data_IF_857671812464
#
_entry.id   IF_857671812464
#
_cell.length_a   1.000
_cell.length_b   1.000
_cell.length_c   1.000
_cell.angle_alpha   90.00
_cell.angle_beta   90.00
_cell.angle_gamma   90.00
#
_symmetry.space_group_name_H-M   'P 1'
#
loop_
_entity.id
_entity.type
_entity.pdbx_description
1 polymer ?
#
# COMPACT_ATOMS: atom_id res chain seq x y z
N UNK A 1 -13.03 8.51 -26.69
CA UNK A 1 -14.15 8.28 -25.92
C UNK A 1 -13.96 7.21 -25.12
N UNK A 2 -14.14 5.75 -25.71
CA UNK A 2 -14.02 4.84 -24.63
C UNK A 2 -12.26 4.43 -23.97
N UNK A 3 -11.97 5.19 -24.98
CA UNK A 3 -10.30 4.86 -25.05
C UNK A 3 -9.63 5.89 -23.68
N UNK A 4 -10.79 6.91 -23.35
CA UNK A 4 -10.26 7.55 -22.31
C UNK A 4 -10.84 6.95 -21.21
N UNK A 5 -11.92 6.67 -20.62
CA UNK A 5 -12.17 5.82 -19.65
C UNK A 5 -11.49 4.98 -19.39
N UNK A 6 -10.97 4.16 -20.69
CA UNK A 6 -9.81 2.57 -20.43
C UNK A 6 -8.81 3.59 -19.29
N UNK A 7 -8.22 4.92 -19.98
CA UNK A 7 -7.06 5.62 -19.35
C UNK A 7 -7.16 6.29 -17.80
N UNK A 8 -8.72 7.00 -18.07
CA UNK A 8 -8.72 7.19 -16.54
C UNK A 8 -8.74 5.71 -15.66
N UNK A 9 -9.09 4.90 -15.90
CA UNK A 9 -9.26 3.84 -15.15
C UNK A 9 -7.79 3.15 -14.59
N UNK A 10 -6.47 3.64 -15.65
CA UNK A 10 -5.13 3.60 -15.49
C UNK A 10 -4.72 4.55 -14.32
N UNK A 11 -5.46 5.79 -14.91
CA UNK A 11 -3.78 6.82 -13.83
C UNK A 11 -4.95 6.47 -12.56
N UNK A 12 -6.60 6.10 -11.73
CA UNK A 12 -6.52 5.76 -11.27
C UNK A 12 -5.73 5.08 -10.45
N UNK A 13 -5.79 3.72 -10.80
CA UNK A 13 -4.44 2.47 -10.67
C UNK A 13 -3.30 3.18 -9.79
N UNK A 14 -2.50 3.98 -10.96
CA UNK A 14 -1.56 4.81 -10.80
C UNK A 14 -1.30 5.87 -9.53
N UNK A 15 -2.24 6.28 -9.18
CA UNK A 15 -2.32 7.40 -8.47
C UNK A 15 -2.50 6.87 -7.47
N UNK A 16 -2.98 5.60 -6.85
CA UNK A 16 -3.13 5.09 -5.73
C UNK A 16 -1.90 4.36 -5.26
N UNK A 17 -1.14 3.96 -6.38
CA UNK A 17 0.08 3.33 -6.36
C UNK A 17 1.59 4.81 -5.64
N UNK A 18 0.80 5.82 -6.28
CA UNK A 18 2.30 6.92 -5.55
C UNK A 18 2.35 6.67 -4.40
N UNK A 19 1.29 7.01 -3.40
CA UNK A 19 1.67 6.96 -2.05
C UNK A 19 2.06 5.43 -1.33
N UNK A 20 2.07 4.88 -1.80
CA UNK A 20 3.01 3.34 -1.71
C UNK A 20 4.08 3.27 -1.45
N UNK A 21 4.46 3.86 -3.09
CA UNK A 21 5.86 3.77 -3.79
C UNK A 21 6.44 5.07 -2.94
N UNK A 22 5.95 5.99 -2.23
CA UNK A 22 6.57 7.15 -1.75
C UNK A 22 7.21 6.49 0.03
N UNK A 23 5.82 5.62 0.40
CA UNK A 23 6.27 4.91 2.12
C UNK A 23 7.47 4.11 1.93
N UNK A 24 7.51 3.25 0.93
CA UNK A 24 7.81 1.87 0.38
C UNK A 24 9.65 2.99 0.58
N UNK A 25 9.77 3.81 0.25
CA UNK A 25 11.00 4.51 -0.42
C UNK A 25 11.77 4.89 0.90
N UNK A 26 11.02 5.43 1.85
CA UNK A 26 10.90 6.53 3.20
C UNK A 26 11.01 5.66 4.17
N UNK A 27 10.28 3.99 4.41
CA UNK A 27 10.75 2.84 5.07
C UNK A 27 11.78 2.08 5.16
N UNK A 28 11.72 1.43 3.83
CA UNK A 28 12.26 0.55 3.59
C UNK A 28 13.05 0.58 1.82
N UNK A 29 14.33 2.07 2.11
CA UNK A 29 14.93 2.78 0.76
C UNK A 29 15.78 1.31 0.24
N UNK A 30 16.05 0.43 0.92
CA UNK A 30 16.90 -0.87 0.01
C UNK A 30 15.91 -1.50 -0.63
N UNK A 31 14.54 -1.47 -0.59
CA UNK A 31 13.74 -2.13 -1.15
C UNK A 31 14.11 -2.39 -2.52
N UNK A 32 13.75 -3.41 -3.16
CA UNK A 32 14.14 -3.22 -4.99
C UNK A 32 12.77 -2.28 -5.90
N UNK A 33 13.04 -1.49 -6.22
CA UNK A 33 12.18 -0.69 -6.86
C UNK A 33 11.92 -1.08 -8.20
N UNK A 34 12.52 -2.07 -8.73
CA UNK A 34 12.28 -2.38 -10.16
C UNK A 34 10.65 -3.20 -9.66
N UNK A 35 10.67 -3.96 -9.06
CA UNK A 35 9.31 -4.87 -8.72
C UNK A 35 8.13 -4.23 -7.79
N UNK A 36 8.29 -2.86 -7.62
CA UNK A 36 7.23 -2.17 -6.91
C UNK A 36 5.75 -2.03 -7.73
N UNK A 37 5.87 -2.20 -8.54
CA UNK A 37 4.07 -2.45 -9.37
C UNK A 37 3.50 -3.85 -8.82
N UNK A 38 4.60 -5.14 -8.94
CA UNK A 38 4.10 -6.14 -8.22
C UNK A 38 3.76 -6.47 -7.13
N UNK A 39 4.90 -5.36 -6.27
CA UNK A 39 4.49 -5.42 -4.47
C UNK A 39 3.34 -4.79 -4.64
N UNK A 40 2.66 -3.58 -4.59
CA UNK A 40 1.68 -2.91 -4.85
C UNK A 40 0.38 -3.62 -5.14
N UNK A 41 0.71 -4.77 -6.00
CA UNK A 41 -0.55 -5.38 -6.37
C UNK A 41 -0.66 -6.51 -5.25
N UNK A 42 0.49 -7.13 -4.93
CA UNK A 42 0.42 -8.09 -3.92
C UNK A 42 0.04 -7.67 -2.48
N UNK A 43 0.19 -6.20 -1.73
CA UNK A 43 0.00 -5.76 -1.06
C UNK A 43 -1.28 -5.51 -0.84
N UNK A 44 -2.13 -5.20 -2.15
CA UNK A 44 -3.50 -4.92 -2.37
C UNK A 44 -4.52 -6.72 -2.51
N UNK A 45 -3.87 -7.56 -2.71
CA UNK A 45 -4.62 -8.76 -2.53
C UNK A 45 -4.19 -9.49 -1.07
N UNK A 46 -2.99 -9.04 -0.19
CA UNK A 46 -3.24 -9.16 1.20
C UNK A 46 -4.43 -8.35 1.58
N UNK A 47 -4.06 -7.22 1.18
CA UNK A 47 -5.31 -6.36 2.22
C UNK A 47 -7.06 -7.01 2.17
N UNK A 48 -6.96 -7.58 0.88
CA UNK A 48 -8.59 -8.23 0.28
C UNK A 48 -8.53 -9.59 1.45
N UNK A 49 -7.49 -10.09 1.33
CA UNK A 49 -7.54 -11.27 2.32
C UNK A 49 -7.82 -10.90 3.80
N UNK A 50 -6.75 -9.88 4.35
CA UNK A 50 -7.28 -9.67 5.52
C UNK A 50 -8.03 -8.63 6.29
N UNK A 51 -8.97 -8.21 5.36
CA UNK A 51 -9.92 -7.31 5.59
C UNK A 51 -11.05 -7.85 6.26
N UNK A 52 -11.51 -9.00 5.40
CA UNK A 52 -12.73 -9.49 6.06
C UNK A 52 -12.51 -10.08 7.43
N UNK A 53 -10.93 -10.73 7.88
CA UNK A 53 -10.85 -11.34 9.48
C UNK A 53 -10.70 -10.04 10.16
N UNK A 54 -10.42 -8.91 10.11
CA UNK A 54 -11.09 -7.66 10.44
C UNK A 54 -12.52 -7.22 10.96
N UNK A 55 -13.20 -7.43 10.41
CA UNK A 55 -14.68 -7.21 9.75
C UNK A 55 -14.95 -8.18 10.77
N UNK A 56 -14.62 -9.64 10.79
CA UNK A 56 -15.11 -10.73 11.64
C UNK A 56 -14.82 -10.91 13.30
N UNK A 57 -13.93 -9.93 13.45
CA UNK A 57 -13.03 -9.33 14.83
C UNK A 57 -12.09 -10.56 14.91
N UNK A 58 -11.61 -11.11 14.15
CA UNK A 58 -10.58 -12.04 14.48
C UNK A 58 -9.27 -11.34 14.53
N UNK A 59 -8.66 -10.15 13.79
CA UNK A 59 -7.80 -9.08 13.92
C UNK A 59 -8.04 -8.03 14.03
N UNK A 60 -7.27 -7.20 15.05
CA UNK A 60 -7.25 -6.20 15.02
C UNK A 60 -6.75 -5.38 14.09
N UNK A 61 -7.67 -4.07 13.55
CA UNK A 61 -6.84 -3.35 12.39
C UNK A 61 -5.30 -3.04 12.29
N UNK A 62 -4.85 -2.83 13.85
CA UNK A 62 -2.76 -2.35 13.69
C UNK A 62 -2.35 -3.85 13.41
N UNK A 63 -3.40 -5.34 13.68
CA UNK A 63 -2.47 -6.11 13.40
C UNK A 63 -2.13 -6.25 12.02
N UNK A 64 -3.66 -6.13 10.91
CA UNK A 64 -3.96 -6.55 9.92
C UNK A 64 -2.94 -5.44 9.43
N UNK A 65 -2.39 -4.09 9.66
CA UNK A 65 -2.07 -3.32 8.61
C UNK A 65 -0.34 -4.12 9.04
N UNK A 66 0.09 -4.31 9.78
CA UNK A 66 1.68 -4.50 9.97
C UNK A 66 1.38 -6.24 9.25
N UNK A 67 0.27 -7.03 9.37
CA UNK A 67 0.34 -8.14 8.47
C UNK A 67 0.60 -7.60 6.69
N UNK A 68 -0.28 -7.14 6.25
CA UNK A 68 0.25 -7.03 5.12
C UNK A 68 0.91 -6.54 4.69
N UNK A 69 1.92 -5.24 5.25
CA UNK A 69 3.23 -4.79 5.00
C UNK A 69 4.23 -6.12 4.93
N UNK A 70 3.93 -6.80 6.03
CA UNK A 70 4.98 -8.16 6.35
C UNK A 70 5.38 -8.76 5.52
N UNK A 71 3.97 -9.19 4.67
CA UNK A 71 3.78 -10.54 3.51
C UNK A 71 4.40 -10.23 2.46
N UNK A 72 3.64 -8.70 1.94
CA UNK A 72 4.57 -8.31 1.04
C UNK A 72 5.74 -8.21 0.88
N UNK A 73 6.79 -7.90 1.58
CA UNK A 73 7.91 -7.52 2.00
C UNK A 73 8.47 -8.96 1.87
N UNK A 74 8.09 -9.75 2.09
CA UNK A 74 8.60 -11.22 2.70
C UNK A 74 8.47 -12.01 1.05
N UNK A 75 7.18 -12.10 0.43
CA UNK A 75 6.77 -12.67 -0.90
C UNK A 75 8.24 -12.18 -1.99
N UNK A 76 8.74 -11.03 -1.60
CA UNK A 76 9.56 -10.18 -2.28
C UNK A 76 10.99 -10.47 -1.96
N UNK A 77 11.31 -11.28 -1.23
CA UNK A 77 12.65 -12.01 -0.58
C UNK A 77 13.21 -10.47 0.27
N UNK A 78 12.37 -9.80 0.81
CA UNK A 78 12.89 -8.91 1.60
C UNK A 78 13.00 -9.34 3.22
N UNK A 79 14.06 -8.81 4.17
CA UNK A 79 13.50 -8.95 5.36
C UNK A 79 12.65 -8.80 6.13
N UNK A 80 12.50 -9.89 7.46
CA UNK A 80 11.49 -10.17 8.16
C UNK A 80 11.30 -8.10 8.61
N UNK A 81 9.76 -7.60 8.85
CA UNK A 81 10.01 -6.56 9.56
C UNK A 81 9.25 -6.93 10.63
N UNK A 82 9.60 -5.67 12.24
CA UNK A 82 9.14 -6.02 13.79
C UNK A 82 7.51 -5.40 13.06
N UNK A 83 6.39 -4.77 13.86
CA UNK A 83 5.31 -4.31 14.25
C UNK A 83 5.59 -2.95 14.22
N UNK A 84 6.55 -2.64 14.74
CA UNK A 84 6.68 -1.02 14.56
C UNK A 84 6.95 -0.78 13.54
N UNK A 85 7.90 -1.04 12.74
CA UNK A 85 8.42 -0.89 11.39
C UNK A 85 6.80 -1.12 10.45
N UNK A 86 6.24 -2.09 10.84
CA UNK A 86 4.93 -1.89 9.84
C UNK A 86 3.50 -0.50 10.11
N UNK A 87 4.02 -0.62 11.53
CA UNK A 87 3.07 0.76 11.96
C UNK A 87 3.41 2.07 11.39
N UNK A 88 5.19 2.47 11.35
CA UNK A 88 5.70 3.24 10.90
C UNK A 88 5.25 3.50 9.03
N UNK A 89 5.23 2.66 8.66
CA UNK A 89 4.88 2.57 7.53
C UNK A 89 3.57 3.42 6.98
N UNK A 90 2.75 2.18 7.90
CA UNK A 90 1.28 2.79 7.96
C UNK A 90 1.11 4.24 7.84
N UNK A 91 1.72 4.31 8.90
CA UNK A 91 1.71 6.19 8.71
C UNK A 91 2.06 7.01 8.00
N UNK A 92 2.77 6.54 7.46
CA UNK A 92 3.54 7.27 6.19
C UNK A 92 2.56 6.99 4.85
N UNK A 93 2.14 5.98 4.88
CA UNK A 93 1.20 5.73 3.57
C UNK A 93 -0.04 6.57 3.84
N UNK A 94 -0.67 6.79 5.11
CA UNK A 94 -2.27 7.75 4.93
C UNK A 94 -1.43 8.95 5.33
N UNK A 95 -0.40 9.29 5.29
CA UNK A 95 0.21 10.63 5.19
C UNK A 95 -0.18 11.19 3.90
N UNK A 96 0.79 10.00 3.17
CA UNK A 96 0.74 10.41 1.75
C UNK A 96 -0.59 10.37 0.81
N UNK A 97 -1.50 9.29 1.19
CA UNK A 97 -2.73 9.40 0.71
C UNK A 97 -3.57 10.80 0.72
N UNK A 98 -3.47 11.48 2.21
CA UNK A 98 -4.24 12.57 2.24
C UNK A 98 -3.89 13.67 1.54
N UNK A 99 -2.53 13.49 1.37
CA UNK A 99 -2.08 14.60 0.44
C UNK A 99 -2.54 14.39 -0.80
N UNK A 100 -2.56 13.43 -1.35
CA UNK A 100 -3.15 13.27 -2.87
C UNK A 100 -4.77 13.64 -2.71
N UNK A 101 -5.21 13.12 -2.10
CA UNK A 101 -6.50 13.63 -1.38
C UNK A 101 -6.70 15.45 -0.97
N UNK A 102 -6.08 16.06 -0.65
CA UNK A 102 -6.18 17.24 -0.69
C UNK A 102 -6.21 18.00 -1.62
N UNK A 103 -5.37 17.43 -2.96
CA UNK A 103 -4.82 17.94 -4.23
C UNK A 103 -6.00 17.56 -5.04
N UNK A 104 -6.82 16.67 -4.91
CA UNK A 104 -7.51 16.74 -5.76
C UNK A 104 -8.68 17.39 -5.64
N UNK A 105 -9.18 17.63 -4.49
CA UNK A 105 -10.34 19.20 -3.58
C UNK A 105 -9.85 19.99 -4.05
N UNK A 106 -8.61 20.68 -4.35
CA UNK A 106 -8.09 21.98 -4.77
C UNK A 106 -8.37 22.08 -6.39
N UNK A 107 -8.48 21.22 -6.73
CA UNK A 107 -8.99 21.33 -8.36
C UNK A 107 -10.22 21.47 -8.30
#
# INVERSE_FOLDING_TARGET
MITAIVFDVDDTIYDQQAPYRIAMEKCFPDFDMSVMNQAYIRFRHYSDIGFPRVMAGEWTTEYFRFWRCKETLLEFGYREIDEAAGVHFQEVYEHELENITMLDEMR
#
